data_IF_222625020797
#
_entry.id   IF_222625020797
#
_cell.length_a   1.000
_cell.length_b   1.000
_cell.length_c   1.000
_cell.angle_alpha   90.00
_cell.angle_beta   90.00
_cell.angle_gamma   90.00
#
_symmetry.space_group_name_H-M   'P 1'
#
loop_
_entity.id
_entity.type
_entity.pdbx_description
1 polymer ?
#
# COMPACT_ATOMS: atom_id res chain seq x y z
N UNK A 1 -45.72 56.51 29.01
CA UNK A 1 -46.32 56.82 27.89
C UNK A 1 -45.92 55.55 27.06
N UNK A 2 -46.34 54.41 26.93
CA UNK A 2 -48.30 54.03 26.31
C UNK A 2 -48.16 54.35 24.80
N UNK A 3 -48.83 53.36 23.96
CA UNK A 3 -49.32 51.76 24.70
C UNK A 3 -49.60 50.92 23.40
N UNK A 4 -49.75 49.78 22.54
CA UNK A 4 -50.42 48.93 22.26
C UNK A 4 -51.57 49.27 20.85
N UNK A 5 -51.33 48.86 19.73
CA UNK A 5 -52.09 48.03 18.92
C UNK A 5 -53.55 48.11 19.13
N UNK A 6 -54.34 47.80 17.78
CA UNK A 6 -54.37 46.75 16.93
C UNK A 6 -55.01 47.34 15.42
N UNK A 7 -54.62 46.79 14.29
CA UNK A 7 -56.08 45.87 14.01
C UNK A 7 -56.04 45.15 12.97
N UNK A 8 -56.86 43.20 12.72
CA UNK A 8 -56.88 42.37 12.48
C UNK A 8 -57.70 42.73 10.70
N UNK A 9 -57.34 41.59 9.95
CA UNK A 9 -57.71 40.58 9.04
C UNK A 9 -58.74 41.52 7.67
N UNK A 10 -58.80 40.46 6.46
CA UNK A 10 -59.72 39.77 6.20
C UNK A 10 -59.38 39.52 4.75
N UNK A 11 -58.83 37.70 4.25
CA UNK A 11 -59.04 37.52 3.00
C UNK A 11 -59.18 37.92 1.82
N UNK A 12 -58.23 37.28 0.89
CA UNK A 12 -58.92 36.53 -0.04
C UNK A 12 -57.90 35.78 -1.00
N UNK A 13 -58.14 34.59 -1.14
CA UNK A 13 -58.00 33.20 -1.76
C UNK A 13 -56.26 33.12 -1.81
N UNK A 14 -55.52 32.40 -0.89
CA UNK A 14 -54.74 31.35 -1.54
C UNK A 14 -55.05 30.18 -2.03
N UNK A 15 -55.20 30.13 -3.20
CA UNK A 15 -55.47 28.74 -4.08
C UNK A 15 -54.76 27.62 -3.47
N UNK A 16 -54.90 26.48 -3.11
CA UNK A 16 -54.32 25.23 -2.96
C UNK A 16 -54.35 24.44 -3.96
N UNK A 17 -52.92 24.20 -4.99
CA UNK A 17 -52.39 23.25 -5.10
C UNK A 17 -51.95 22.19 -4.47
N UNK A 18 -51.99 21.21 -4.83
CA UNK A 18 -51.34 20.06 -4.23
C UNK A 18 -49.70 19.55 -4.62
N UNK A 19 -48.78 19.20 -3.20
CA UNK A 19 -46.97 19.08 -3.86
C UNK A 19 -46.91 17.92 -3.56
N UNK A 20 -47.41 17.11 -4.58
CA UNK A 20 -47.11 15.64 -4.27
C UNK A 20 -46.69 14.48 -5.70
N UNK A 21 -47.32 14.90 -7.08
CA UNK A 21 -47.14 14.78 -7.99
C UNK A 21 -46.24 15.00 -9.20
N UNK A 22 -45.46 16.04 -8.79
CA UNK A 22 -44.49 17.18 -9.76
C UNK A 22 -43.17 17.18 -9.33
N UNK A 23 -42.34 16.57 -8.51
CA UNK A 23 -41.46 16.57 -7.45
C UNK A 23 -40.74 15.50 -8.41
N UNK A 24 -41.16 14.04 -8.90
CA UNK A 24 -41.10 13.13 -9.82
C UNK A 24 -40.76 12.89 -11.26
N UNK A 25 -42.01 13.78 -11.92
CA UNK A 25 -41.84 14.28 -13.00
C UNK A 25 -41.50 15.50 -13.39
N UNK A 26 -41.11 16.65 -12.82
CA UNK A 26 -39.68 17.16 -13.24
C UNK A 26 -38.45 17.08 -12.97
N UNK A 27 -38.02 15.60 -11.85
CA UNK A 27 -36.77 15.08 -11.88
C UNK A 27 -36.50 14.25 -13.47
N UNK A 28 -37.17 13.57 -13.89
CA UNK A 28 -37.52 12.87 -14.98
C UNK A 28 -37.15 13.78 -15.94
N UNK A 29 -37.90 14.90 -15.83
CA UNK A 29 -37.99 16.06 -17.19
C UNK A 29 -36.49 16.58 -17.25
N UNK A 30 -36.14 16.90 -15.95
CA UNK A 30 -34.36 17.02 -16.12
C UNK A 30 -33.45 16.32 -16.13
N UNK A 31 -33.86 15.04 -16.01
CA UNK A 31 -32.71 13.78 -16.32
C UNK A 31 -32.87 13.60 -18.03
N UNK A 32 -33.91 13.54 -18.28
CA UNK A 32 -33.98 14.13 -19.85
C UNK A 32 -33.73 15.12 -20.94
N UNK A 33 -33.50 16.18 -20.37
CA UNK A 33 -33.46 16.99 -20.94
C UNK A 33 -31.74 17.44 -21.16
N UNK A 34 -31.42 18.14 -22.59
CA UNK A 34 -30.52 18.29 -23.41
C UNK A 34 -30.16 19.49 -23.06
N UNK A 35 -28.58 20.29 -22.21
CA UNK A 35 -27.91 19.29 -22.09
C UNK A 35 -28.34 17.87 -20.48
N UNK A 36 -27.58 16.86 -20.67
CA UNK A 36 -28.10 16.19 -19.25
C UNK A 36 -27.26 17.16 -17.75
N UNK A 37 -28.25 17.44 -16.65
CA UNK A 37 -27.61 17.61 -15.55
C UNK A 37 -27.52 16.57 -14.61
N UNK A 38 -26.75 16.86 -13.93
CA UNK A 38 -27.04 16.04 -12.50
C UNK A 38 -26.36 14.54 -12.80
N UNK A 39 -26.59 13.48 -12.35
CA UNK A 39 -25.95 12.56 -11.95
C UNK A 39 -25.41 11.16 -13.44
N UNK A 40 -26.78 11.68 -14.28
CA UNK A 40 -26.21 10.90 -15.69
C UNK A 40 -25.33 11.59 -16.38
N UNK A 41 -25.16 12.93 -16.59
CA UNK A 41 -24.39 13.50 -17.48
C UNK A 41 -22.76 13.19 -16.54
N UNK A 42 -22.49 12.92 -15.57
CA UNK A 42 -21.44 12.66 -14.42
C UNK A 42 -21.47 11.64 -14.65
N UNK A 43 -22.07 10.54 -15.06
CA UNK A 43 -21.74 8.89 -15.58
C UNK A 43 -21.01 9.13 -16.68
N UNK A 44 -22.26 9.73 -17.73
CA UNK A 44 -21.73 9.66 -19.38
C UNK A 44 -20.65 10.20 -19.15
N UNK A 45 -19.77 11.49 -18.58
CA UNK A 45 -18.61 11.98 -18.74
C UNK A 45 -17.28 11.56 -18.50
N UNK A 46 -17.65 10.63 -17.51
CA UNK A 46 -16.80 9.46 -16.84
C UNK A 46 -16.32 8.52 -17.45
N UNK A 47 -17.66 7.40 -18.12
CA UNK A 47 -17.79 6.40 -18.56
C UNK A 47 -16.99 6.92 -20.27
N UNK A 48 -16.97 8.01 -20.72
CA UNK A 48 -16.43 8.51 -22.27
C UNK A 48 -15.19 8.86 -21.73
N UNK A 49 -14.77 9.55 -20.71
CA UNK A 49 -13.15 9.89 -19.64
C UNK A 49 -12.63 8.16 -20.22
N UNK A 50 -12.95 7.45 -19.48
CA UNK A 50 -12.49 5.93 -19.27
C UNK A 50 -11.93 5.46 -20.84
N UNK A 51 -13.47 5.45 -21.59
CA UNK A 51 -13.56 4.98 -23.05
C UNK A 51 -11.88 5.90 -24.03
N UNK A 52 -12.29 6.85 -23.74
CA UNK A 52 -10.86 7.91 -24.53
C UNK A 52 -9.34 6.95 -24.15
N UNK A 53 -9.44 7.39 -22.48
CA UNK A 53 -8.19 7.25 -22.10
C UNK A 53 -7.99 5.26 -22.88
N UNK A 54 -8.75 4.47 -22.39
CA UNK A 54 -8.56 3.15 -23.14
C UNK A 54 -8.10 3.08 -24.53
N UNK A 55 -9.50 4.05 -25.30
CA UNK A 55 -8.93 4.10 -26.67
C UNK A 55 -7.57 4.23 -27.26
N UNK A 56 -6.94 5.72 -26.18
CA UNK A 56 -5.48 6.17 -26.40
C UNK A 56 -4.63 5.33 -26.29
N UNK A 57 -4.91 4.63 -25.14
CA UNK A 57 -3.69 3.53 -24.64
C UNK A 57 -3.75 2.03 -25.61
N UNK A 58 -4.88 1.62 -26.08
CA UNK A 58 -4.95 0.95 -27.30
C UNK A 58 -4.44 1.21 -28.41
N UNK A 59 -4.69 2.89 -28.94
CA UNK A 59 -4.17 2.74 -30.70
C UNK A 59 -2.51 3.00 -30.30
N UNK A 60 -1.80 3.18 -29.23
CA UNK A 60 -0.45 2.99 -29.10
C UNK A 60 -0.01 1.64 -28.68
N UNK A 61 -0.59 0.32 -27.96
CA UNK A 61 -0.20 -0.63 -27.46
C UNK A 61 -0.53 -2.10 -27.82
N UNK A 62 -1.66 -1.66 -29.37
CA UNK A 62 -2.12 -2.60 -29.76
C UNK A 62 -2.57 -3.78 -29.08
N UNK A 63 -2.17 -5.44 -29.44
CA UNK A 63 -2.52 -6.24 -28.81
C UNK A 63 -2.48 -6.33 -27.01
N UNK A 64 -1.47 -5.39 -26.85
CA UNK A 64 -1.02 -5.68 -24.99
C UNK A 64 -2.47 -5.12 -24.35
N UNK A 65 -3.71 -4.62 -24.94
CA UNK A 65 -4.86 -3.93 -24.54
C UNK A 65 -6.02 -4.70 -24.33
N UNK A 66 -5.70 -5.90 -25.45
CA UNK A 66 -7.09 -6.49 -25.85
C UNK A 66 -7.04 -8.33 -24.63
N UNK A 67 -8.04 -8.71 -24.07
CA UNK A 67 -7.45 -10.23 -23.62
C UNK A 67 -6.55 -10.90 -23.93
N UNK A 68 -5.65 -11.74 -22.86
CA UNK A 68 -4.81 -11.99 -23.26
C UNK A 68 -2.93 -10.96 -23.13
N UNK A 69 -3.38 -10.07 -23.23
CA UNK A 69 -2.83 -8.87 -22.95
C UNK A 69 -2.42 -8.47 -21.80
N UNK A 70 -1.09 -8.25 -21.50
CA UNK A 70 -0.52 -7.96 -19.90
C UNK A 70 -0.96 -6.77 -19.60
N UNK A 71 -1.39 -5.99 -20.15
CA UNK A 71 -1.81 -4.19 -19.91
C UNK A 71 -3.12 -4.70 -19.56
N UNK A 72 -4.20 -4.79 -20.40
CA UNK A 72 -5.20 -5.89 -20.19
C UNK A 72 -5.65 -6.42 -18.87
N UNK A 73 -4.33 -7.32 -18.15
CA UNK A 73 -4.15 -7.84 -17.15
C UNK A 73 -4.72 -7.39 -15.99
N UNK A 74 -3.53 -5.96 -16.34
CA UNK A 74 -2.90 -5.38 -15.21
C UNK A 74 -3.99 -4.53 -14.40
N UNK A 75 -4.99 -3.81 -15.55
CA UNK A 75 -5.87 -3.38 -15.59
C UNK A 75 -7.22 -3.49 -15.24
N UNK A 76 -7.30 -5.05 -15.39
CA UNK A 76 -8.58 -5.76 -14.47
C UNK A 76 -8.52 -6.31 -13.11
N UNK A 77 -7.06 -6.45 -13.21
CA UNK A 77 -6.78 -6.37 -11.96
C UNK A 77 -6.78 -5.44 -11.05
N UNK A 78 -6.76 -4.18 -11.02
CA UNK A 78 -6.12 -2.75 -10.54
C UNK A 78 -8.22 -2.73 -10.16
N UNK A 79 -9.22 -2.81 -11.57
CA UNK A 79 -10.46 -2.96 -11.00
C UNK A 79 -11.11 -3.18 -10.27
N UNK A 80 -10.59 -4.94 -10.56
CA UNK A 80 -11.23 -5.81 -9.19
C UNK A 80 -10.91 -5.89 -7.90
N UNK A 81 -9.18 -5.41 -7.60
CA UNK A 81 -8.99 -5.49 -6.62
C UNK A 81 -9.65 -4.21 -5.74
N UNK A 82 -9.71 -3.10 -6.43
CA UNK A 82 -10.38 -1.70 -5.87
C UNK A 82 -12.22 -1.96 -5.48
N UNK A 83 -12.65 -2.84 -6.47
CA UNK A 83 -14.03 -3.49 -6.17
C UNK A 83 -14.41 -4.52 -5.03
N UNK A 84 -13.37 -5.57 -5.16
CA UNK A 84 -13.30 -6.18 -4.00
C UNK A 84 -13.12 -5.95 -2.39
N UNK A 85 -12.00 -4.81 -2.56
CA UNK A 85 -11.71 -4.14 -1.20
C UNK A 85 -13.05 -3.10 -0.78
N UNK A 86 -13.85 -2.42 -2.09
CA UNK A 86 -14.83 -2.48 -1.30
C UNK A 86 -16.18 -2.69 -0.89
N UNK A 87 -16.21 -3.77 -1.57
CA UNK A 87 -17.02 -5.01 -1.44
C UNK A 87 -16.92 -5.77 0.07
N UNK A 88 -15.90 -6.26 0.25
CA UNK A 88 -15.35 -6.29 1.65
C UNK A 88 -15.51 -5.79 2.81
N UNK A 89 -15.07 -4.14 2.67
CA UNK A 89 -15.45 -3.19 3.62
C UNK A 89 -16.65 -2.53 3.82
N UNK A 90 -17.50 -3.12 2.87
CA UNK A 90 -19.18 -3.05 2.83
C UNK A 90 -19.67 -4.10 3.65
N UNK A 91 -18.94 -5.19 3.69
CA UNK A 91 -19.86 -6.53 4.78
C UNK A 91 -19.12 -5.94 6.42
N UNK A 92 -20.16 -5.84 6.81
CA UNK A 92 -20.31 -5.22 8.11
C UNK A 92 -20.84 -6.98 8.83
N UNK A 93 -20.18 -7.92 9.80
CA UNK A 93 -20.32 -8.90 10.40
C UNK A 93 -20.89 -8.57 11.44
N UNK A 94 -22.23 -8.70 12.15
CA UNK A 94 -22.74 -7.99 13.55
C UNK A 94 -21.63 -8.17 14.94
N UNK A 95 -20.93 -9.43 14.95
CA UNK A 95 -19.98 -9.91 15.93
C UNK A 95 -18.67 -9.73 15.76
N UNK A 96 -18.05 -9.22 14.10
CA UNK A 96 -16.72 -8.88 14.00
C UNK A 96 -16.54 -6.93 13.58
N UNK A 97 -15.18 -6.70 13.83
CA UNK A 97 -14.79 -6.06 13.34
C UNK A 97 -15.40 -5.56 11.84
N UNK A 98 -15.30 -4.57 11.02
CA UNK A 98 -14.93 -4.63 9.63
C UNK A 98 -14.17 -5.56 9.00
N UNK A 99 -14.07 -5.92 7.97
CA UNK A 99 -13.05 -6.42 8.01
C UNK A 99 -12.30 -5.76 6.92
N UNK A 100 -10.79 -5.95 6.71
CA UNK A 100 -9.79 -5.26 6.50
C UNK A 100 -10.05 -5.05 4.50
N UNK A 101 -10.44 -4.13 3.54
CA UNK A 101 -10.44 -4.07 2.61
C UNK A 101 -8.94 -4.84 1.83
N UNK A 102 -8.25 -4.62 2.22
CA UNK A 102 -7.12 -5.61 1.62
C UNK A 102 -7.58 -6.66 1.65
N UNK A 103 -8.54 -7.65 2.10
CA UNK A 103 -8.25 -8.94 2.37
C UNK A 103 -9.04 -9.17 0.60
N UNK A 104 -9.92 -8.31 0.56
CA UNK A 104 -11.11 -8.33 -0.94
C UNK A 104 -10.01 -8.12 -1.94
N UNK A 105 -8.84 -7.41 -1.65
CA UNK A 105 -7.88 -6.81 -3.06
C UNK A 105 -7.40 -7.61 -3.40
N UNK A 106 -6.63 -8.99 -2.23
CA UNK A 106 -6.16 -10.28 -2.50
C UNK A 106 -6.87 -11.16 -2.87
N UNK A 107 -8.41 -11.29 -2.47
CA UNK A 107 -9.40 -12.21 -2.61
C UNK A 107 -9.54 -11.96 -4.26
N UNK A 108 -9.54 -11.02 -4.86
CA UNK A 108 -9.84 -10.22 -6.14
C UNK A 108 -8.66 -11.43 -7.34
N UNK A 109 -7.26 -10.72 -6.66
CA UNK A 109 -6.44 -11.45 -7.34
C UNK A 109 -6.47 -12.94 -7.56
N UNK A 110 -7.03 -13.52 -6.16
CA UNK A 110 -6.47 -14.86 -5.64
C UNK A 110 -7.49 -15.77 -7.26
N UNK A 111 -9.25 -14.93 -6.77
CA UNK A 111 -9.94 -15.20 -7.92
C UNK A 111 -9.98 -14.89 -9.57
N UNK A 112 -9.19 -14.17 -9.91
CA UNK A 112 -8.49 -14.10 -10.94
C UNK A 112 -7.36 -14.66 -11.54
N UNK A 113 -6.60 -15.76 -10.92
CA UNK A 113 -5.47 -16.48 -11.11
C UNK A 113 -6.43 -18.12 -10.65
N UNK A 114 -6.86 -18.32 -9.70
CA UNK A 114 -7.87 -19.84 -10.16
C UNK A 114 -8.95 -20.32 -10.40
N UNK A 115 -10.04 -18.46 -11.32
CA UNK A 115 -10.83 -19.24 -12.69
C UNK A 115 -10.61 -19.31 -13.02
N UNK A 116 -10.83 -20.38 -14.33
CA UNK A 116 -9.60 -20.87 -15.63
C UNK A 116 -10.24 -19.68 -17.03
N UNK A 117 -11.54 -19.37 -17.02
CA UNK A 117 -12.12 -18.33 -17.83
C UNK A 117 -11.36 -16.95 -17.13
N UNK A 118 -11.16 -16.77 -16.31
CA UNK A 118 -10.82 -15.29 -16.05
C UNK A 118 -9.16 -15.56 -16.03
N UNK A 119 -8.23 -16.24 -15.84
CA UNK A 119 -7.37 -16.58 -16.02
C UNK A 119 -6.78 -16.19 -17.46
N UNK A 120 -7.51 -17.00 -18.19
CA UNK A 120 -6.73 -17.28 -19.59
C UNK A 120 -6.94 -16.26 -20.12
N UNK A 121 -8.22 -15.07 -19.83
CA UNK A 121 -8.17 -13.74 -20.36
C UNK A 121 -7.30 -12.94 -19.80
N UNK A 122 -6.65 -12.84 -18.52
CA UNK A 122 -5.98 -11.99 -17.00
C UNK A 122 -4.92 -12.43 -17.34
N UNK A 123 -3.69 -12.38 -17.92
CA UNK A 123 -2.49 -12.49 -18.40
C UNK A 123 -1.06 -11.53 -17.66
N UNK A 124 -1.17 -11.80 -16.72
CA UNK A 124 0.09 -10.58 -16.00
C UNK A 124 1.32 -11.20 -16.18
N UNK A 125 2.57 -10.59 -16.88
CA UNK A 125 3.41 -11.33 -17.16
C UNK A 125 4.18 -10.76 -15.38
N UNK A 126 5.23 -11.50 -15.06
CA UNK A 126 5.69 -11.90 -13.82
C UNK A 126 6.55 -10.60 -13.49
N UNK A 127 7.58 -9.99 -14.59
CA UNK A 127 8.43 -9.23 -14.64
C UNK A 127 7.72 -8.02 -14.36
N UNK A 128 5.97 -7.10 -14.78
CA UNK A 128 5.37 -6.51 -14.56
C UNK A 128 5.02 -6.51 -12.91
N UNK A 129 4.31 -7.79 -12.44
CA UNK A 129 3.87 -7.79 -11.70
C UNK A 129 5.09 -7.66 -10.46
N UNK A 130 5.99 -7.97 -10.38
CA UNK A 130 7.16 -7.77 -9.29
C UNK A 130 7.80 -6.60 -9.26
N UNK A 131 7.62 -5.62 -10.78
CA UNK A 131 8.23 -4.30 -10.48
C UNK A 131 7.01 -3.51 -9.88
N UNK A 132 6.02 -3.71 -9.92
CA UNK A 132 4.81 -3.07 -9.65
C UNK A 132 4.26 -3.06 -8.33
N UNK A 133 4.69 -4.88 -7.86
CA UNK A 133 5.06 -4.84 -6.24
C UNK A 133 5.86 -4.19 -5.85
N UNK A 134 7.39 -4.13 -5.83
CA UNK A 134 8.56 -3.55 -5.99
C UNK A 134 8.40 -2.14 -5.59
N UNK A 135 7.66 -1.12 -6.64
CA UNK A 135 7.14 0.56 -6.46
C UNK A 135 6.11 0.66 -5.63
N UNK A 136 5.04 -0.23 -5.52
CA UNK A 136 4.28 -0.05 -4.10
C UNK A 136 4.53 -0.28 -2.64
N UNK A 137 5.83 -1.31 -2.32
CA UNK A 137 6.57 -1.34 -1.47
C UNK A 137 7.20 -0.32 -1.12
N UNK A 138 8.13 0.42 -1.93
CA UNK A 138 8.88 1.57 -1.85
C UNK A 138 7.75 2.84 -1.27
N UNK A 139 6.46 3.13 -1.69
CA UNK A 139 6.07 3.94 -1.63
C UNK A 139 5.37 3.53 0.21
N UNK A 140 4.88 2.81 0.47
CA UNK A 140 4.55 2.37 1.28
C UNK A 140 5.88 2.60 2.51
N UNK A 141 6.78 2.65 2.14
CA UNK A 141 8.12 2.51 2.99
C UNK A 141 8.31 3.88 3.07
N UNK A 142 8.10 4.86 1.92
CA UNK A 142 8.24 6.36 1.95
C UNK A 142 7.43 6.60 2.86
N UNK A 143 5.89 6.19 3.36
CA UNK A 143 4.99 7.29 4.21
C UNK A 143 5.23 6.47 5.44
N UNK A 144 5.75 5.22 5.42
CA UNK A 144 6.08 4.91 7.01
C UNK A 144 7.64 5.79 7.70
N UNK A 145 8.07 5.78 6.42
CA UNK A 145 9.60 7.11 6.57
C UNK A 145 9.27 8.13 7.40
N UNK A 146 8.20 8.90 7.24
CA UNK A 146 7.72 10.33 6.89
C UNK A 146 7.33 10.29 8.02
N UNK A 147 6.40 9.34 8.70
CA UNK A 147 4.97 9.21 9.14
C UNK A 147 6.00 8.73 10.49
N UNK A 148 7.22 8.54 10.96
CA UNK A 148 8.13 8.83 12.08
C UNK A 148 8.20 9.51 12.91
N UNK A 149 8.25 9.40 14.28
CA UNK A 149 8.47 10.53 15.45
C UNK A 149 9.75 10.27 15.45
N UNK A 150 10.84 11.53 15.24
CA UNK A 150 12.55 11.37 16.17
C UNK A 150 12.31 11.18 17.56
N UNK A 151 11.61 11.77 18.42
CA UNK A 151 11.35 12.10 19.66
C UNK A 151 11.08 10.77 20.06
N UNK A 152 10.43 10.13 19.62
CA UNK A 152 9.67 8.96 20.21
C UNK A 152 10.34 7.84 20.11
N UNK A 153 11.02 7.86 18.67
CA UNK A 153 12.62 6.69 18.39
C UNK A 153 13.01 6.40 19.43
N UNK A 154 14.03 7.91 19.85
CA UNK A 154 15.20 7.82 20.80
C UNK A 154 14.96 7.54 21.77
N UNK A 155 13.65 7.63 22.24
CA UNK A 155 13.22 7.35 23.50
C UNK A 155 12.71 5.81 23.84
N UNK A 156 12.91 5.35 22.62
CA UNK A 156 12.32 4.09 22.41
C UNK A 156 13.31 3.07 22.21
N UNK A 157 14.25 3.63 21.07
CA UNK A 157 15.08 2.93 20.38
C UNK A 157 15.56 1.30 20.93
N UNK A 158 15.77 1.25 22.43
CA UNK A 158 16.31 -0.18 23.32
C UNK A 158 14.64 -0.90 22.70
N UNK A 159 13.63 -0.25 23.27
CA UNK A 159 12.43 -1.68 22.72
C UNK A 159 11.83 -1.56 21.50
N UNK A 160 12.36 -0.85 20.15
CA UNK A 160 12.10 -0.34 19.02
C UNK A 160 13.38 -2.35 18.55
N UNK A 161 14.41 -2.05 19.04
CA UNK A 161 15.47 -3.17 18.71
C UNK A 161 15.10 -4.92 19.32
N UNK A 162 14.37 -4.83 20.43
CA UNK A 162 14.04 -5.64 21.14
C UNK A 162 12.59 -6.29 20.32
N UNK A 163 12.12 -5.59 20.62
CA UNK A 163 10.47 -5.73 19.87
C UNK A 163 10.84 -6.15 17.88
N UNK A 164 11.99 -5.93 17.07
CA UNK A 164 12.09 -6.05 15.67
C UNK A 164 12.68 -7.55 15.94
N UNK A 165 14.06 -7.76 16.76
CA UNK A 165 14.49 -8.84 16.83
C UNK A 165 13.98 -10.07 17.53
N UNK A 166 13.90 -9.86 18.95
CA UNK A 166 12.44 -10.78 19.96
C UNK A 166 11.93 -11.97 19.26
N UNK A 167 10.41 -11.32 18.78
CA UNK A 167 9.65 -11.40 18.15
C UNK A 167 9.81 -12.62 17.03
N UNK A 168 10.32 -11.20 15.69
CA UNK A 168 11.11 -12.11 14.68
C UNK A 168 11.53 -13.35 14.52
N UNK A 169 12.75 -13.73 15.76
CA UNK A 169 13.39 -15.39 15.90
C UNK A 169 13.01 -16.09 16.81
N UNK A 170 12.31 -15.56 17.82
CA UNK A 170 11.77 -16.92 18.33
C UNK A 170 10.48 -17.35 17.29
N UNK A 171 9.46 -16.59 16.62
CA UNK A 171 8.42 -17.29 15.49
C UNK A 171 9.42 -17.61 14.52
N UNK A 172 10.27 -17.12 14.01
CA UNK A 172 11.45 -17.99 12.62
C UNK A 172 11.40 -19.54 13.11
N UNK A 173 12.22 -19.40 14.66
CA UNK A 173 12.48 -20.43 14.99
C UNK A 173 11.53 -21.55 15.20
N UNK A 174 10.38 -20.81 15.87
CA UNK A 174 9.43 -22.05 16.01
C UNK A 174 8.94 -22.12 15.09
N UNK A 175 8.81 -21.74 14.00
CA UNK A 175 8.20 -21.96 12.85
C UNK A 175 8.88 -22.74 12.17
N UNK A 176 10.56 -22.62 12.55
CA UNK A 176 11.36 -23.85 11.16
C UNK A 176 11.11 -25.40 12.15
N UNK A 177 11.26 -25.15 13.62
CA UNK A 177 10.93 -26.19 14.42
C UNK A 177 9.39 -26.88 14.14
N UNK A 178 8.69 -26.49 14.04
CA UNK A 178 7.02 -27.20 13.98
C UNK A 178 7.51 -27.67 11.94
N UNK A 179 7.93 -26.85 10.77
CA UNK A 179 7.80 -27.27 9.28
C UNK A 179 9.10 -28.46 9.50
N UNK A 180 9.96 -28.58 10.54
CA UNK A 180 10.37 -30.03 10.58
C UNK A 180 9.89 -31.01 11.17
N UNK A 181 9.65 -31.24 11.89
CA UNK A 181 8.56 -32.18 12.57
C UNK A 181 7.31 -32.00 11.94
N UNK A 182 6.44 -31.24 11.87
CA UNK A 182 5.10 -31.67 11.07
C UNK A 182 5.16 -32.34 9.50
N UNK A 183 5.83 -31.20 8.70
CA UNK A 183 5.83 -31.14 7.27
C UNK A 183 6.89 -31.82 6.72
N UNK A 184 8.13 -32.49 7.62
CA UNK A 184 9.39 -33.31 7.50
C UNK A 184 10.38 -32.24 6.71
N UNK A 185 10.10 -30.92 6.93
CA UNK A 185 11.11 -30.32 5.84
C UNK A 185 12.53 -30.36 6.55
N UNK A 186 13.80 -30.46 5.47
CA UNK A 186 14.60 -29.94 6.38
C UNK A 186 14.91 -28.77 6.99
N UNK A 187 16.22 -28.44 7.63
CA UNK A 187 16.10 -27.45 8.71
C UNK A 187 16.76 -26.24 7.99
N UNK A 188 17.02 -26.24 6.60
CA UNK A 188 17.68 -25.14 5.84
C UNK A 188 16.07 -24.79 5.11
N UNK A 189 15.09 -25.86 4.88
CA UNK A 189 13.56 -25.22 4.84
C UNK A 189 12.86 -24.83 5.70
N UNK A 190 13.18 -25.34 6.45
CA UNK A 190 12.37 -24.82 7.62
C UNK A 190 12.45 -23.84 8.30
N UNK A 191 14.14 -23.36 8.55
CA UNK A 191 14.05 -22.00 8.88
C UNK A 191 14.17 -20.66 7.67
N UNK A 192 13.98 -21.08 6.15
CA UNK A 192 13.82 -20.42 4.95
C UNK A 192 11.92 -19.95 5.61
N UNK A 193 11.23 -21.40 5.71
CA UNK A 193 9.77 -20.52 5.57
C UNK A 193 9.76 -19.83 6.91
N UNK A 194 10.50 -20.10 8.34
CA UNK A 194 10.38 -19.71 9.53
C UNK A 194 10.89 -17.98 9.15
N UNK A 195 11.60 -17.13 8.69
CA UNK A 195 11.88 -16.06 8.27
C UNK A 195 10.65 -16.06 7.43
N UNK A 196 10.21 -16.18 6.34
CA UNK A 196 9.08 -16.23 5.27
C UNK A 196 7.80 -15.47 6.31
N UNK A 197 7.30 -16.57 7.44
CA UNK A 197 6.45 -16.34 7.97
C UNK A 197 6.54 -15.38 9.36
N UNK A 198 7.77 -15.37 10.01
CA UNK A 198 7.78 -14.12 11.15
C UNK A 198 8.49 -12.61 10.55
N UNK A 199 8.45 -12.88 9.28
CA UNK A 199 8.43 -10.88 8.69
C UNK A 199 6.74 -10.36 8.80
N UNK A 200 7.27 -8.96 9.43
CA UNK A 200 5.94 -8.37 9.68
C UNK A 200 5.69 -7.33 8.33
N UNK A 201 4.62 -7.90 7.76
CA UNK A 201 4.28 -6.75 6.45
C UNK A 201 3.52 -5.20 6.76
N UNK A 202 4.50 -4.53 6.41
CA UNK A 202 4.63 -2.96 6.70
C UNK A 202 3.49 -2.42 5.75
N UNK A 203 2.92 -2.94 4.75
CA UNK A 203 1.97 -2.73 3.93
C UNK A 203 0.58 -2.81 4.78
N UNK A 204 0.63 -3.64 5.71
CA UNK A 204 -0.52 -3.85 6.75
C UNK A 204 -0.85 -3.24 7.78
N UNK A 205 0.68 -3.43 8.43
CA UNK A 205 1.18 -2.47 9.96
C UNK A 205 0.75 -1.12 9.76
N UNK A 206 1.82 -0.39 8.32
CA UNK A 206 1.76 0.80 8.61
C UNK A 206 0.46 1.82 8.21
N UNK A 207 -0.15 1.72 7.46
CA UNK A 207 -1.78 2.23 7.54
C UNK A 207 -2.58 2.12 8.72
N UNK A 208 -2.52 1.42 9.17
CA UNK A 208 -3.30 0.91 10.41
C UNK A 208 -2.33 1.96 11.52
N UNK A 209 -1.21 2.35 11.47
CA UNK A 209 -0.45 2.83 12.68
C UNK A 209 -0.61 4.08 12.47
N UNK A 210 -0.53 4.52 11.38
CA UNK A 210 -0.74 6.28 10.91
C UNK A 210 -2.07 6.53 10.97
N UNK A 211 -2.96 5.25 10.60
CA UNK A 211 -4.89 6.06 10.83
C UNK A 211 -4.58 5.80 12.72
N UNK A 212 -4.07 4.98 13.60
CA UNK A 212 -4.23 5.42 14.86
C UNK A 212 -3.42 6.63 15.20
N UNK A 213 -2.04 6.82 14.63
CA UNK A 213 -1.58 7.91 14.95
C UNK A 213 -2.54 9.44 15.04
N UNK A 214 -3.34 9.27 13.17
CA UNK A 214 -3.96 10.43 13.21
C UNK A 214 -5.31 10.52 13.96
N UNK A 215 -5.53 9.60 14.80
CA UNK A 215 -6.71 9.49 15.91
C UNK A 215 -5.99 9.92 17.03
N UNK A 216 -4.80 10.35 17.43
CA UNK A 216 -4.08 10.60 18.49
C UNK A 216 -3.80 9.41 19.95
N UNK A 217 -3.99 7.64 18.99
CA UNK A 217 -4.21 6.72 19.66
C UNK A 217 -2.54 6.29 20.20
N UNK A 218 -2.53 6.40 21.37
CA UNK A 218 -0.78 5.68 21.66
C UNK A 218 0.55 6.57 21.24
N UNK A 219 0.04 7.74 20.74
CA UNK A 219 1.47 9.00 20.14
C UNK A 219 1.99 8.92 21.05
N UNK A 220 1.46 9.76 22.30
CA UNK A 220 2.47 9.93 23.83
C UNK A 220 3.45 9.10 23.82
N UNK A 221 2.78 7.87 23.96
CA UNK A 221 3.85 7.13 24.36
C UNK A 221 4.47 6.13 23.11
N UNK A 222 4.11 6.76 22.25
CA UNK A 222 5.30 6.52 20.62
C UNK A 222 4.95 4.91 20.06
N UNK A 223 3.86 4.63 20.53
CA UNK A 223 3.84 3.26 20.07
C UNK A 223 3.35 2.84 18.72
N UNK A 224 2.85 3.95 17.51
CA UNK A 224 3.01 3.64 15.99
C UNK A 224 4.37 3.92 15.80
N UNK A 225 5.09 5.09 15.73
CA UNK A 225 6.54 4.84 15.91
C UNK A 225 7.23 3.89 16.31
N UNK A 226 6.72 3.12 17.14
CA UNK A 226 7.68 2.40 18.08
C UNK A 226 7.46 0.79 16.41
N UNK A 227 5.94 0.59 16.27
CA UNK A 227 5.63 -0.46 15.39
C UNK A 227 6.04 0.03 14.31
N UNK A 228 5.82 0.91 13.48
CA UNK A 228 6.53 1.29 12.35
C UNK A 228 7.98 0.63 12.18
N UNK A 229 8.46 1.86 13.07
CA UNK A 229 9.94 1.56 13.00
C UNK A 229 10.80 0.00 13.71
N UNK A 230 9.68 -0.70 14.48
CA UNK A 230 10.25 -1.81 14.64
C UNK A 230 10.37 -3.18 13.57
N UNK A 231 8.74 -3.38 13.00
CA UNK A 231 8.38 -3.42 11.69
C UNK A 231 9.41 -3.59 10.76
N UNK A 232 10.40 -2.31 10.34
CA UNK A 232 11.43 -2.02 9.18
C UNK A 232 12.17 -3.41 9.87
N UNK A 233 12.74 -2.87 10.74
CA UNK A 233 14.13 -3.66 11.15
C UNK A 233 13.95 -4.78 11.24
N UNK A 234 12.62 -5.74 11.43
CA UNK A 234 11.78 -6.71 11.54
C UNK A 234 11.82 -7.26 10.15
N UNK A 235 11.38 -6.52 8.97
CA UNK A 235 11.68 -7.11 7.65
C UNK A 235 13.21 -7.05 7.22
N UNK A 236 13.99 -6.56 7.46
CA UNK A 236 15.96 -6.86 7.54
C UNK A 236 15.88 -7.45 7.68
N UNK A 237 15.58 -8.24 9.16
CA UNK A 237 16.53 -9.38 9.61
C UNK A 237 15.57 -10.52 9.40
N UNK A 238 14.26 -10.49 8.87
CA UNK A 238 13.88 -11.74 8.30
C UNK A 238 14.13 -11.65 6.96
N UNK A 239 14.22 -10.77 5.79
CA UNK A 239 14.75 -10.76 4.33
C UNK A 239 16.25 -11.54 4.61
N UNK A 240 17.49 -11.10 5.55
CA UNK A 240 19.01 -11.25 5.93
C UNK A 240 18.63 -12.80 5.90
N UNK A 241 17.53 -13.46 7.34
CA UNK A 241 17.85 -14.47 7.27
C UNK A 241 17.49 -15.40 6.36
N UNK A 242 16.22 -15.17 5.69
CA UNK A 242 15.79 -15.75 4.52
C UNK A 242 17.09 -16.25 3.82
N UNK A 243 17.82 -15.06 3.43
CA UNK A 243 18.45 -15.16 2.44
C UNK A 243 19.72 -15.85 3.15
N UNK A 244 20.05 -15.95 4.07
CA UNK A 244 20.89 -16.67 4.85
C UNK A 244 21.13 -18.11 4.45
N UNK A 245 19.60 -18.65 4.51
CA UNK A 245 19.11 -19.97 5.17
C UNK A 245 19.19 -20.43 3.67
N UNK A 246 18.42 -19.38 2.14
CA UNK A 246 18.55 -19.88 1.47
C UNK A 246 19.89 -20.10 0.31
N UNK A 247 20.68 -19.15 0.45
CA UNK A 247 21.90 -18.97 0.67
C UNK A 247 23.35 -20.64 0.89
N UNK A 248 22.51 -20.99 2.37
CA UNK A 248 23.17 -22.26 2.99
C UNK A 248 22.16 -23.68 1.92
N UNK A 249 20.85 -23.49 1.91
CA UNK A 249 20.61 -24.21 0.99
C UNK A 249 20.98 -25.01 -0.12
N UNK A 250 21.47 -23.99 -0.63
CA UNK A 250 22.16 -24.12 -2.17
C UNK A 250 23.46 -23.84 -1.98
N UNK A 251 24.22 -23.74 -1.25
CA UNK A 251 25.49 -23.18 -0.73
C UNK A 251 26.07 -23.99 -1.47
N UNK A 252 27.09 -23.27 -2.93
CA UNK A 252 28.86 -23.70 -3.37
C UNK A 252 29.77 -22.54 -2.28
N UNK A 253 29.30 -22.19 -0.98
CA UNK A 253 30.19 -21.08 -0.08
C UNK A 253 29.88 -21.29 0.78
N UNK A 254 31.01 -20.40 1.90
CA UNK A 254 30.90 -20.60 2.95
C UNK A 254 29.51 -20.12 3.57
N UNK A 255 29.21 -20.75 5.16
CA UNK A 255 28.45 -20.17 6.00
C UNK A 255 28.63 -18.60 6.50
N UNK A 256 29.83 -18.46 6.93
CA UNK A 256 30.05 -17.32 7.31
C UNK A 256 30.47 -16.07 6.11
N UNK A 257 30.32 -16.14 4.90
CA UNK A 257 29.90 -15.46 3.64
C UNK A 257 28.93 -14.66 4.24
N UNK A 258 27.64 -15.77 3.99
CA UNK A 258 26.15 -15.42 4.01
C UNK A 258 25.86 -14.53 5.14
N UNK A 259 26.34 -14.49 6.27
CA UNK A 259 26.24 -13.76 7.43
C UNK A 259 26.70 -12.44 7.11
N UNK A 260 27.75 -12.08 6.90
CA UNK A 260 28.57 -11.10 6.50
C UNK A 260 28.31 -9.98 5.57
N UNK A 261 27.46 -10.77 4.59
CA UNK A 261 26.45 -10.00 3.43
C UNK A 261 25.10 -9.96 4.01
N UNK A 262 24.41 -10.26 4.86
CA UNK A 262 23.68 -9.61 5.98
C UNK A 262 23.73 -8.31 6.36
N UNK A 263 24.81 -8.61 7.33
CA UNK A 263 25.35 -7.16 8.16
C UNK A 263 25.74 -6.24 6.78
N UNK A 264 26.50 -6.45 5.33
CA UNK A 264 26.45 -5.69 4.72
C UNK A 264 25.44 -5.14 4.20
N UNK A 265 24.61 -5.53 3.37
CA UNK A 265 22.91 -4.93 3.78
C UNK A 265 22.40 -4.09 4.25
N UNK A 266 22.36 -3.89 5.83
CA UNK A 266 22.07 -3.04 6.66
C UNK A 266 23.05 -1.93 6.41
N UNK A 267 24.33 -2.16 6.75
CA UNK A 267 25.68 -1.30 6.26
C UNK A 267 25.09 -0.47 5.22
N UNK A 268 24.91 -1.07 3.97
CA UNK A 268 24.91 0.20 3.01
C UNK A 268 23.60 0.72 2.99
N UNK A 269 22.66 -0.26 3.21
CA UNK A 269 20.90 0.57 3.37
C UNK A 269 21.09 1.64 4.47
N UNK A 270 21.62 1.38 5.68
CA UNK A 270 21.97 2.59 6.18
C UNK A 270 22.86 4.01 5.34
N UNK A 271 23.73 3.50 5.51
CA UNK A 271 24.89 4.87 4.73
C UNK A 271 24.28 5.22 3.42
N UNK A 272 23.42 4.42 2.32
CA UNK A 272 22.78 4.86 1.54
C UNK A 272 21.26 5.97 1.61
N UNK A 273 20.93 5.74 2.60
CA UNK A 273 19.73 6.22 2.89
C UNK A 273 19.81 7.89 3.90
N UNK A 274 20.80 7.21 4.84
CA UNK A 274 21.41 8.62 5.50
C UNK A 274 22.22 10.07 4.52
N UNK A 275 22.81 9.15 3.29
CA UNK A 275 23.14 10.21 2.42
C UNK A 275 22.47 10.57 1.45
N UNK A 276 21.25 10.09 1.18
CA UNK A 276 20.02 10.37 0.30
C UNK A 276 19.18 11.34 1.48
N UNK A 277 18.94 10.94 2.34
CA UNK A 277 18.05 11.65 2.73
C UNK A 277 18.46 12.89 3.57
N UNK A 278 19.92 13.19 4.13
CA UNK A 278 20.80 14.74 3.96
C UNK A 278 20.39 15.14 2.69
N UNK A 279 20.83 14.82 1.38
CA UNK A 279 20.69 15.16 0.02
C UNK A 279 19.12 15.71 -0.19
N UNK A 280 17.91 14.69 0.15
CA UNK A 280 17.04 15.37 -0.35
C UNK A 280 16.93 16.47 0.86
N UNK A 281 16.71 16.82 2.50
CA UNK A 281 16.85 17.87 3.44
C UNK A 281 17.52 19.32 2.71
N UNK A 282 18.60 19.02 1.73
CA UNK A 282 19.09 20.22 1.09
C UNK A 282 18.29 20.57 -0.17
N UNK A 283 18.14 19.23 -0.92
CA UNK A 283 17.39 19.52 -1.85
C UNK A 283 16.10 19.26 -2.22
N UNK A 284 15.43 20.38 -2.78
CA UNK A 284 15.38 21.47 -3.28
C UNK A 284 15.45 22.30 -2.55
N UNK A 285 16.09 23.69 -2.71
CA UNK A 285 16.37 24.76 -1.92
C UNK A 285 14.80 25.34 -1.56
N UNK A 286 14.33 26.16 -1.06
CA UNK A 286 13.55 27.10 -0.53
C UNK A 286 12.92 28.08 -0.81
N UNK A 287 13.96 28.74 -2.13
CA UNK A 287 13.42 29.22 -2.71
C UNK A 287 13.09 28.49 -4.13
N UNK A 288 12.83 27.66 -4.11
CA UNK A 288 11.87 26.85 -5.32
C UNK A 288 10.71 27.33 -5.51
N UNK A 289 10.01 27.37 -6.83
CA UNK A 289 8.81 26.84 -6.83
C UNK A 289 8.08 25.85 -6.58
N UNK A 290 7.00 25.03 -6.38
CA UNK A 290 6.46 23.95 -6.37
C UNK A 290 6.91 23.12 -5.28
N UNK A 291 8.30 23.66 -4.56
CA UNK A 291 8.84 22.53 -3.63
C UNK A 291 8.22 21.92 -2.93
N UNK A 292 6.76 21.58 -2.08
CA UNK A 292 6.53 20.08 -1.73
C UNK A 292 6.63 18.99 -2.61
N UNK A 293 5.87 19.05 -4.08
CA UNK A 293 5.61 18.39 -5.45
C UNK A 293 7.26 17.73 -5.67
N UNK A 294 8.22 19.09 -5.74
CA UNK A 294 9.72 18.20 -6.10
C UNK A 294 9.95 17.15 -5.23
N UNK A 295 10.51 17.76 -3.93
CA UNK A 295 10.14 16.89 -2.27
C UNK A 295 9.92 15.40 -2.30
N UNK A 296 8.21 15.28 -3.20
CA UNK A 296 7.61 14.20 -2.85
C UNK A 296 8.18 13.29 -4.13
N UNK A 297 8.30 14.17 -5.32
CA UNK A 297 8.88 13.64 -6.41
C UNK A 297 10.40 12.80 -6.21
N UNK A 298 11.06 13.54 -5.28
CA UNK A 298 12.55 13.33 -5.64
C UNK A 298 12.61 11.81 -4.49
N UNK A 299 12.26 11.75 -3.48
CA UNK A 299 11.94 10.96 -2.27
C UNK A 299 11.29 9.66 -2.97
N UNK A 300 10.02 9.75 -3.31
CA UNK A 300 9.73 8.51 -4.04
C UNK A 300 10.54 7.99 -5.56
N UNK A 301 11.32 8.80 -6.32
CA UNK A 301 11.57 8.63 -7.15
C UNK A 301 12.77 8.10 -6.59
N UNK A 302 13.68 8.53 -5.82
CA UNK A 302 15.03 7.90 -5.31
C UNK A 302 14.76 6.54 -4.46
N UNK A 303 13.62 6.48 -3.84
CA UNK A 303 13.50 5.53 -3.20
C UNK A 303 12.92 4.05 -4.14
N UNK A 304 11.87 4.55 -5.19
CA UNK A 304 11.59 3.80 -6.18
C UNK A 304 13.22 3.13 -7.03
N UNK A 305 14.15 4.20 -7.31
CA UNK A 305 15.28 3.45 -8.02
C UNK A 305 16.19 2.46 -6.74
N UNK A 306 16.38 3.03 -5.65
CA UNK A 306 17.31 2.64 -4.58
C UNK A 306 16.50 0.70 -4.49
N UNK A 307 15.21 0.51 -4.09
CA UNK A 307 14.44 -0.79 -4.26
C UNK A 307 15.22 -1.51 -5.51
N UNK A 308 14.56 -1.04 -6.47
CA UNK A 308 15.32 -1.85 -7.86
C UNK A 308 16.68 -2.03 -7.88
N UNK A 309 17.60 -0.59 -8.08
CA UNK A 309 19.58 -1.10 -7.95
C UNK A 309 19.46 -1.78 -6.54
N UNK A 310 19.26 -1.78 -5.27
CA UNK A 310 19.57 -2.89 -4.27
C UNK A 310 19.32 -4.22 -4.76
N UNK A 311 18.16 -4.87 -5.95
CA UNK A 311 17.84 -6.15 -6.27
C UNK A 311 18.70 -6.32 -7.32
N UNK A 312 19.13 -5.15 -8.28
CA UNK A 312 20.27 -5.44 -9.44
C UNK A 312 21.58 -5.71 -8.89
N UNK A 313 21.87 -5.08 -7.66
CA UNK A 313 23.55 -5.20 -7.13
C UNK A 313 23.28 -6.18 -6.25
N UNK A 314 22.05 -7.34 -5.67
CA UNK A 314 22.22 -8.48 -4.97
C UNK A 314 21.97 -8.10 -3.80
N UNK A 315 21.67 -7.25 -3.78
CA UNK A 315 21.39 -6.60 -1.90
C UNK A 315 20.05 -6.22 -1.19
N UNK A 316 18.79 -7.06 -2.01
CA UNK A 316 17.56 -6.62 -1.59
C UNK A 316 17.26 -6.51 -0.33
N UNK A 317 17.50 -6.37 0.78
CA UNK A 317 17.36 -6.03 1.98
C UNK A 317 18.07 -4.19 2.18
N UNK A 318 19.16 -3.93 1.68
CA UNK A 318 19.28 -2.52 1.65
C UNK A 318 18.13 -1.87 1.18
N UNK A 319 17.70 -1.83 0.00
CA UNK A 319 16.98 -0.98 -0.44
C UNK A 319 15.77 -0.89 0.02
N UNK A 320 14.53 -1.50 1.21
CA UNK A 320 14.04 -1.03 1.55
C UNK A 320 14.28 -0.20 3.06
N UNK A 321 15.53 -0.35 3.62
CA UNK A 321 16.37 0.22 4.34
C UNK A 321 16.53 1.75 4.20
N UNK A 322 17.16 1.65 2.81
CA UNK A 322 17.47 3.16 2.16
C UNK A 322 16.43 3.64 2.42
N UNK A 323 15.19 3.24 1.46
CA UNK A 323 13.89 3.85 1.40
C UNK A 323 13.41 4.83 2.92
N UNK A 324 13.04 3.80 3.40
CA UNK A 324 12.85 3.96 4.94
C UNK A 324 13.49 5.04 6.12
N UNK A 325 14.80 5.07 5.50
CA UNK A 325 15.67 5.50 6.71
C UNK A 325 15.76 7.11 5.30
N UNK A 326 15.94 7.27 4.70
CA UNK A 326 16.23 8.46 3.46
C UNK A 326 15.05 9.11 3.89
N UNK A 327 13.57 9.00 3.63
CA UNK A 327 12.43 9.26 3.87
C UNK A 327 12.49 10.12 5.55
N UNK A 328 12.91 9.18 6.31
CA UNK A 328 12.21 9.79 7.78
C UNK A 328 13.64 10.85 7.98
N UNK A 329 14.93 10.97 6.94
CA UNK A 329 16.02 12.06 7.50
C UNK A 329 15.54 13.15 6.40
N UNK A 330 15.14 13.31 5.65
CA UNK A 330 14.48 14.32 4.71
C UNK A 330 13.49 14.96 4.64
N UNK A 331 11.84 14.05 6.05
CA UNK A 331 11.30 15.10 6.42
C UNK A 331 11.14 15.48 8.18
N UNK A 332 12.66 14.88 8.36
CA UNK A 332 13.19 15.78 10.09
C UNK A 332 13.85 16.90 9.91
N UNK A 333 14.15 17.40 8.64
CA UNK A 333 14.37 18.82 8.07
C UNK A 333 13.33 19.58 7.59
N UNK A 334 11.90 18.77 7.34
CA UNK A 334 11.30 19.58 6.95
C UNK A 334 10.11 20.51 7.85
N UNK A 335 9.54 21.38 7.73
CA UNK A 335 8.74 21.51 8.96
C UNK A 335 7.11 21.82 8.80
N UNK A 336 6.55 22.52 8.40
CA UNK A 336 5.00 22.20 7.42
C UNK A 336 5.03 21.53 6.29
N UNK A 337 5.98 21.17 5.56
CA UNK A 337 6.22 20.75 4.16
C UNK A 337 5.71 19.22 4.47
N UNK A 338 6.84 18.46 5.46
CA UNK A 338 6.56 17.34 5.72
C UNK A 338 5.01 16.62 6.03
N UNK A 339 4.19 17.23 6.27
CA UNK A 339 2.80 16.92 6.51
C UNK A 339 2.31 16.97 4.82
N UNK A 340 2.15 18.12 4.13
CA UNK A 340 1.96 18.02 2.58
C UNK A 340 2.53 17.13 1.75
N UNK A 341 3.95 16.65 2.11
CA UNK A 341 4.67 15.80 0.85
C UNK A 341 3.70 14.68 1.61
N UNK A 342 3.78 14.30 2.47
CA UNK A 342 2.52 12.87 3.39
C UNK A 342 1.69 12.58 2.85
N UNK A 343 0.71 14.02 2.28
CA UNK A 343 -0.47 13.84 1.58
C UNK A 343 -0.10 13.21 0.20
N UNK A 344 0.78 13.53 -0.59
CA UNK A 344 0.89 13.57 -1.71
C UNK A 344 1.04 11.84 -2.04
N UNK A 345 2.54 11.35 -0.67
CA UNK A 345 2.38 10.15 -0.92
C UNK A 345 1.00 9.15 -0.23
N UNK A 346 0.36 9.64 0.13
CA UNK A 346 -1.08 9.22 0.72
C UNK A 346 -1.64 8.44 -0.26
N UNK A 347 -1.92 9.35 -1.58
CA UNK A 347 -2.31 9.63 -2.52
C UNK A 347 -1.90 8.81 -3.53
N UNK A 348 -0.39 8.43 -3.60
CA UNK A 348 0.68 7.41 -4.17
C UNK A 348 0.01 5.91 -3.90
N UNK A 349 -0.28 6.03 -2.68
CA UNK A 349 -0.23 4.82 -2.12
C UNK A 349 -1.67 4.39 -1.96
N UNK A 350 -2.63 5.73 -2.17
CA UNK A 350 -4.14 4.56 -2.68
C UNK A 350 -4.37 4.25 -3.87
N UNK A 351 -3.23 4.45 -4.70
CA UNK A 351 -3.80 3.54 -5.98
C UNK A 351 -2.31 2.75 -6.08
N UNK A 352 -1.62 2.60 -5.59
CA UNK A 352 -0.67 1.67 -5.58
C UNK A 352 -1.04 0.09 -4.63
N UNK A 353 -1.58 0.65 -3.33
CA UNK A 353 -2.36 -0.23 -2.43
C UNK A 353 -3.12 -1.63 -3.54
N UNK A 354 -4.31 -1.22 -3.81
CA UNK A 354 -4.74 -2.49 -4.81
C UNK A 354 -3.42 -2.93 -5.52
N UNK A 355 -3.00 -2.51 -6.27
CA UNK A 355 -2.17 -3.31 -7.72
C UNK A 355 -1.23 -4.28 -6.55
N UNK A 356 -0.71 -3.35 -5.28
CA UNK A 356 0.33 -4.58 -4.10
C UNK A 356 -0.97 -5.92 -4.03
N UNK A 357 -1.69 -5.68 -3.46
CA UNK A 357 -2.40 -7.12 -2.77
C UNK A 357 -3.17 -7.92 -3.75
N UNK A 358 -3.86 -6.90 -4.75
CA UNK A 358 -4.30 -7.97 -5.94
C UNK A 358 -3.19 -8.61 -6.42
N UNK A 359 -1.94 -7.99 -6.90
CA UNK A 359 -1.18 -8.78 -7.48
C UNK A 359 -0.46 -10.17 -6.44
N UNK A 360 -0.13 -9.70 -5.12
CA UNK A 360 -0.08 -11.31 -4.29
C UNK A 360 -1.02 -12.05 -4.70
N UNK A 361 -2.54 -11.97 -4.28
CA UNK A 361 -3.54 -12.68 -4.39
C UNK A 361 -2.98 -13.49 -5.94
N UNK A 362 -2.70 -12.34 -6.79
CA UNK A 362 -2.89 -13.28 -8.41
C UNK A 362 -1.52 -14.78 -8.31
N UNK A 363 -0.28 -14.05 -7.42
CA UNK A 363 0.65 -15.10 -7.22
C UNK A 363 0.08 -16.57 -6.63
N UNK A 364 -0.82 -16.66 -6.10
CA UNK A 364 -1.16 -17.51 -5.12
C UNK A 364 -2.15 -18.49 -6.51
N UNK A 365 -1.46 -20.25 -6.94
CA UNK A 365 -1.71 -21.06 -8.15
C UNK A 365 -2.78 -22.45 -7.31
N UNK A 366 -3.99 -22.39 -7.17
CA UNK A 366 -4.19 -23.89 -6.34
C UNK A 366 -3.86 -24.94 -6.95
N UNK A 367 -3.81 -24.97 -8.42
CA UNK A 367 -3.43 -25.95 -9.50
C UNK A 367 -1.96 -26.46 -9.22
N UNK A 368 -0.96 -25.56 -8.56
CA UNK A 368 0.41 -26.06 -8.16
C UNK A 368 0.32 -26.46 -6.61
N UNK A 369 -0.68 -26.25 -5.84
CA UNK A 369 -0.42 -26.85 -4.76
C UNK A 369 -0.79 -28.64 -5.10
N UNK A 370 0.17 -29.07 -3.74
CA UNK A 370 -0.18 -30.57 -4.14
C UNK A 370 -0.92 -30.81 -2.96
N UNK A 371 -1.72 -31.58 -3.01
CA UNK A 371 -3.08 -32.27 -2.07
C UNK A 371 -2.18 -32.77 -1.10
N UNK A 372 -1.34 -33.04 -0.92
CA UNK A 372 -0.37 -33.99 0.41
C UNK A 372 0.13 -33.23 0.71
N UNK A 373 0.29 -31.68 1.13
CA UNK A 373 1.15 -30.40 1.74
C UNK A 373 0.38 -29.26 1.84
N UNK A 374 -1.01 -29.31 1.69
CA UNK A 374 -2.37 -28.52 2.75
C UNK A 374 -2.97 -29.01 3.15
#
# INVERSE_FOLDING_TARGET
>A
QQKEVPILSSSEKRLQETPTESTHLQRLRQTFACPPRGLLDRVITNVTILVLLWAVVWSITGSECLPGGNLFGIIILFYCAIFGGKLLGLIKLPTLPPLPPLLGMLLAGFLIRNIPVVNDNVQIKHKWSSALRSIALSVILVRAGLGLDPQALRKLKGVCVRLAMGPCLVEACSSALLAHFLMGLPWQWGFILGFVLGAVSPAVVVPSMLLLQEGGYGVEKGVPTLLMAAGSFDDILAVTGFNTCLGMAFSTGSTVFNVLRGILEVVIGVAAGALLGFFIQYFPSSDQDKLVWKRACLVLGLSVLSVFSSVYLGFPGSGGLCTLLMAFLAGMGWSSEKAEVEKIIAVAWDIFQPLLFGLIGAEVSIASLRPETV
#
